data_IF_560571718234
#
_entry.id   IF_560571718234
#
_cell.length_a   1.000
_cell.length_b   1.000
_cell.length_c   1.000
_cell.angle_alpha   90.00
_cell.angle_beta   90.00
_cell.angle_gamma   90.00
#
_symmetry.space_group_name_H-M   'P 1'
#
loop_
_entity.id
_entity.type
_entity.pdbx_description
1 polymer ?
#
# COMPACT_ATOMS: atom_id res chain seq x y z
N UNK A 1 -19.48 -45.75 48.76
CA UNK A 1 -17.76 -45.60 48.70
C UNK A 1 -17.27 -44.85 47.30
N UNK A 2 -17.67 -45.77 46.22
CA UNK A 2 -17.52 -45.60 44.46
C UNK A 2 -18.20 -45.11 44.03
N UNK A 3 -19.55 -44.40 44.32
CA UNK A 3 -20.61 -43.71 43.57
C UNK A 3 -19.96 -42.08 43.90
N UNK A 4 -20.20 -41.67 45.62
CA UNK A 4 -19.31 -40.79 45.76
C UNK A 4 -18.01 -39.86 45.49
N UNK A 5 -17.05 -40.75 45.05
CA UNK A 5 -16.15 -40.49 44.33
C UNK A 5 -16.16 -39.86 42.73
N UNK A 6 -17.38 -40.84 42.47
CA UNK A 6 -17.47 -39.97 40.71
C UNK A 6 -18.75 -38.84 40.78
N UNK A 7 -19.00 -38.60 42.13
CA UNK A 7 -19.74 -37.50 41.81
C UNK A 7 -18.72 -36.24 42.53
N UNK A 8 -17.84 -36.43 43.29
CA UNK A 8 -17.08 -35.34 43.40
C UNK A 8 -16.64 -34.98 42.30
N UNK A 9 -15.80 -36.26 41.65
CA UNK A 9 -15.00 -35.77 40.55
C UNK A 9 -15.04 -34.76 39.24
N UNK A 10 -16.78 -35.76 39.09
CA UNK A 10 -17.62 -34.97 38.26
C UNK A 10 -18.07 -33.43 38.94
N UNK A 11 -18.22 -33.18 40.19
CA UNK A 11 -18.28 -31.51 39.96
C UNK A 11 -16.78 -30.77 39.97
N UNK A 12 -15.67 -31.64 40.40
CA UNK A 12 -14.43 -30.63 40.28
C UNK A 12 -14.27 -30.37 39.09
N UNK A 13 -14.79 -31.61 37.94
CA UNK A 13 -14.31 -31.36 36.21
C UNK A 13 -15.54 -30.30 35.61
N UNK A 14 -16.58 -30.15 36.40
CA UNK A 14 -17.37 -28.92 36.01
C UNK A 14 -16.82 -27.57 36.25
N UNK A 15 -16.74 -27.03 37.52
CA UNK A 15 -15.95 -26.07 38.28
C UNK A 15 -15.01 -25.74 37.68
N UNK A 16 -13.99 -26.55 37.14
CA UNK A 16 -12.63 -26.30 36.38
C UNK A 16 -13.05 -26.16 34.99
N UNK A 17 -14.08 -26.97 34.41
CA UNK A 17 -14.36 -25.93 33.05
C UNK A 17 -15.07 -24.67 33.09
N UNK A 18 -16.04 -24.52 34.32
CA UNK A 18 -16.38 -22.84 34.64
C UNK A 18 -15.52 -22.04 34.92
N UNK A 19 -14.71 -21.84 35.49
CA UNK A 19 -13.04 -21.59 35.97
C UNK A 19 -12.42 -21.25 34.72
N UNK A 20 -11.64 -22.34 33.85
CA UNK A 20 -11.69 -21.39 32.45
C UNK A 20 -11.94 -21.00 31.50
N UNK A 21 -13.84 -21.51 30.78
CA UNK A 21 -14.55 -20.71 30.28
C UNK A 21 -14.59 -18.95 31.02
N UNK A 22 -14.39 -19.00 31.91
CA UNK A 22 -14.52 -17.28 32.20
C UNK A 22 -13.45 -16.59 32.43
N UNK A 23 -12.14 -17.10 32.70
CA UNK A 23 -11.05 -17.00 32.91
C UNK A 23 -10.58 -16.37 31.73
N UNK A 24 -10.66 -17.57 30.36
CA UNK A 24 -10.40 -17.44 29.04
C UNK A 24 -11.24 -16.40 28.74
N UNK A 25 -12.22 -16.17 28.67
CA UNK A 25 -13.02 -14.84 28.43
C UNK A 25 -12.15 -13.45 29.18
N UNK A 26 -12.23 -13.07 30.33
CA UNK A 26 -11.80 -11.89 30.96
C UNK A 26 -10.26 -11.48 30.39
N UNK A 27 -9.34 -12.72 29.48
CA UNK A 27 -8.16 -12.51 29.61
C UNK A 27 -8.05 -12.47 27.97
N UNK A 28 -9.06 -13.46 27.33
CA UNK A 28 -9.44 -12.98 25.85
C UNK A 28 -9.53 -11.45 25.33
N UNK A 29 -10.36 -11.23 26.17
CA UNK A 29 -10.95 -10.14 25.53
C UNK A 29 -10.26 -8.70 25.67
N UNK A 30 -9.42 -8.79 26.35
CA UNK A 30 -8.09 -7.57 26.42
C UNK A 30 -6.94 -7.50 25.65
N UNK A 31 -6.67 -8.64 25.43
CA UNK A 31 -5.53 -9.31 24.19
C UNK A 31 -5.82 -9.04 23.16
N UNK A 32 -7.37 -9.39 22.63
CA UNK A 32 -7.71 -9.36 21.25
C UNK A 32 -8.46 -7.86 20.60
N UNK A 33 -8.61 -7.14 21.52
CA UNK A 33 -9.13 -5.55 21.48
C UNK A 33 -7.44 -4.84 20.84
N UNK A 34 -7.07 -4.76 21.58
CA UNK A 34 -5.20 -3.90 22.02
C UNK A 34 -4.87 -4.19 20.89
N UNK A 35 -5.02 -5.63 20.56
CA UNK A 35 -4.19 -5.83 18.96
C UNK A 35 -4.95 -5.13 17.42
N UNK A 36 -6.24 -5.46 17.68
CA UNK A 36 -6.98 -4.95 16.19
C UNK A 36 -7.19 -3.25 16.22
N UNK A 37 -7.29 -2.78 17.32
CA UNK A 37 -7.34 -1.15 17.19
C UNK A 37 -6.18 -0.49 17.31
N UNK A 38 -5.17 -0.86 17.18
CA UNK A 38 -3.68 -0.82 17.12
C UNK A 38 -3.11 -1.00 15.39
N UNK A 39 -3.79 -1.81 14.92
CA UNK A 39 -3.01 -2.47 13.98
C UNK A 39 -3.69 -1.77 12.66
N UNK A 40 -5.31 -1.61 13.14
CA UNK A 40 -6.07 -1.10 12.24
C UNK A 40 -6.04 0.93 11.73
N UNK A 41 -5.67 1.25 13.69
CA UNK A 41 -5.40 2.40 13.44
C UNK A 41 -3.99 2.70 12.42
N UNK A 42 -3.08 2.16 12.41
CA UNK A 42 -1.58 2.22 11.85
C UNK A 42 -2.28 1.93 10.12
N UNK A 43 -2.95 1.12 9.88
CA UNK A 43 -2.87 0.64 8.03
C UNK A 43 -4.42 1.90 7.91
N UNK A 44 -5.21 2.60 8.47
CA UNK A 44 -5.93 3.99 8.08
C UNK A 44 -5.00 5.11 7.81
N UNK A 45 -3.99 5.13 8.76
CA UNK A 45 -2.93 6.32 8.44
C UNK A 45 -2.20 6.42 7.30
N UNK A 46 -1.42 5.13 7.28
CA UNK A 46 -1.26 4.70 6.18
C UNK A 46 -1.53 4.79 4.80
N UNK A 47 -2.79 4.16 4.56
CA UNK A 47 -3.29 4.27 3.49
C UNK A 47 -4.02 5.65 3.03
N UNK A 48 -4.42 6.91 4.14
CA UNK A 48 -4.84 7.83 3.90
C UNK A 48 -3.54 8.56 3.29
N UNK A 49 -2.40 8.31 4.03
CA UNK A 49 -0.67 9.24 3.68
C UNK A 49 -0.41 8.76 2.23
N UNK A 50 -0.99 7.48 1.94
CA UNK A 50 -0.39 6.34 -0.16
C UNK A 50 -1.22 7.43 -0.68
N UNK A 51 -2.69 8.05 -0.33
CA UNK A 51 -3.61 8.71 -1.05
C UNK A 51 -3.43 10.08 -1.41
N UNK A 52 -2.96 10.61 -0.44
CA UNK A 52 -2.36 11.78 -0.30
C UNK A 52 -0.76 11.99 -1.08
N UNK A 53 0.01 11.34 -1.05
CA UNK A 53 0.96 10.99 -1.58
C UNK A 53 1.13 11.25 -3.13
N UNK A 54 0.14 10.46 -3.58
CA UNK A 54 -0.32 9.80 -4.70
C UNK A 54 -1.01 11.10 -5.57
N UNK A 55 -2.05 12.04 -4.79
CA UNK A 55 -2.94 12.95 -5.26
C UNK A 55 -1.78 14.05 -5.40
N UNK A 56 -0.90 14.31 -4.98
CA UNK A 56 0.39 15.29 -4.41
C UNK A 56 0.95 15.18 -5.89
N UNK A 57 1.71 13.96 -6.03
CA UNK A 57 2.57 13.82 -7.66
C UNK A 57 1.88 13.80 -8.65
N UNK A 58 0.47 13.35 -8.62
CA UNK A 58 -0.25 13.87 -9.73
C UNK A 58 -0.92 15.18 -9.82
N UNK A 59 -0.98 15.93 -8.94
CA UNK A 59 -0.97 17.27 -9.09
C UNK A 59 0.72 18.12 -9.40
N UNK A 60 1.73 17.58 -8.88
CA UNK A 60 3.04 18.18 -9.48
C UNK A 60 3.36 17.81 -11.22
N UNK A 61 3.20 16.81 -11.30
CA UNK A 61 3.13 16.37 -12.53
C UNK A 61 2.43 16.91 -13.48
N UNK A 62 1.30 16.98 -13.32
CA UNK A 62 0.26 18.05 -14.21
C UNK A 62 1.12 19.74 -14.41
N UNK A 63 1.13 19.71 -12.64
CA UNK A 63 1.74 21.39 -13.25
C UNK A 63 3.44 21.40 -13.85
N UNK A 64 4.11 20.25 -13.50
CA UNK A 64 5.24 20.60 -14.65
C UNK A 64 5.05 20.33 -15.91
N UNK A 65 4.20 20.03 -16.55
CA UNK A 65 3.58 19.21 -17.46
C UNK A 65 2.65 20.93 -18.52
N UNK A 66 2.24 21.38 -17.60
CA UNK A 66 1.87 22.69 -18.28
C UNK A 66 2.75 23.63 -17.81
N UNK A 67 3.34 23.98 -16.59
CA UNK A 67 4.58 24.87 -16.86
C UNK A 67 6.31 24.49 -17.61
N UNK A 68 5.59 23.54 -18.66
CA UNK A 68 6.99 23.22 -19.56
C UNK A 68 7.26 23.66 -20.46
N UNK A 69 8.19 24.72 -20.91
CA UNK A 69 8.06 25.71 -22.36
C UNK A 69 8.30 24.59 -23.61
N UNK A 70 8.79 23.35 -22.99
CA UNK A 70 9.17 22.43 -24.03
C UNK A 70 8.43 21.13 -24.37
N UNK A 71 7.11 21.35 -24.31
CA UNK A 71 6.42 20.46 -24.27
C UNK A 71 5.91 19.35 -25.43
N UNK A 72 6.89 18.61 -25.23
CA UNK A 72 5.74 16.98 -26.13
C UNK A 72 6.67 16.83 -27.74
N UNK A 73 6.93 18.00 -28.43
CA UNK A 73 7.23 18.62 -29.67
C UNK A 73 8.56 18.25 -29.90
N UNK A 74 9.47 18.11 -30.37
CA UNK A 74 10.58 17.65 -30.45
C UNK A 74 11.03 19.09 -30.97
N UNK A 75 11.88 19.96 -30.75
CA UNK A 75 11.76 21.44 -31.85
C UNK A 75 12.62 20.93 -33.07
N UNK A 76 13.58 19.83 -33.47
CA UNK A 76 14.30 19.25 -34.07
C UNK A 76 13.80 18.01 -35.12
N UNK A 77 12.10 18.08 -34.39
CA UNK A 77 11.73 16.94 -35.44
C UNK A 77 11.05 17.32 -36.68
N UNK A 78 11.30 18.25 -37.41
CA UNK A 78 11.33 18.91 -38.82
C UNK A 78 12.79 19.92 -38.94
N UNK A 79 13.89 19.55 -38.56
CA UNK A 79 14.58 19.76 -38.58
C UNK A 79 15.95 18.81 -39.69
N UNK A 80 16.15 19.01 -40.96
CA UNK A 80 17.05 18.25 -41.54
C UNK A 80 18.62 17.89 -40.80
N UNK A 81 18.61 16.84 -40.81
CA UNK A 81 19.80 16.45 -39.80
C UNK A 81 21.31 17.25 -40.31
N UNK A 82 21.23 17.15 -41.92
CA UNK A 82 22.43 18.28 -42.20
C UNK A 82 21.70 19.25 -43.30
N UNK A 83 21.94 20.15 -43.55
CA UNK A 83 21.52 21.09 -44.34
C UNK A 83 22.44 21.01 -45.27
N UNK A 84 23.16 20.46 -45.40
CA UNK A 84 24.42 20.06 -46.28
C UNK A 84 24.09 19.14 -47.82
N UNK A 85 23.56 17.82 -47.34
CA UNK A 85 23.53 16.96 -48.23
C UNK A 85 22.42 17.24 -49.13
N UNK A 86 21.58 18.43 -49.27
CA UNK A 86 20.96 19.02 -50.54
C UNK A 86 21.94 19.87 -51.68
N UNK A 87 23.05 20.17 -50.60
CA UNK A 87 24.17 21.07 -51.72
C UNK A 87 25.31 19.88 -51.92
N UNK A 88 25.26 18.62 -51.89
CA UNK A 88 26.25 17.71 -52.35
C UNK A 88 25.98 17.32 -53.69
N UNK A 89 24.18 16.94 -53.80
CA UNK A 89 24.35 16.23 -55.08
C UNK A 89 23.90 17.82 -56.08
N UNK A 90 24.08 19.08 -55.62
CA UNK A 90 24.27 20.19 -56.11
C UNK A 90 25.18 20.44 -57.03
N UNK A 91 26.28 20.07 -55.74
CA UNK A 91 28.11 20.18 -56.30
C UNK A 91 28.89 19.32 -56.54
N UNK A 92 28.20 18.12 -56.81
CA UNK A 92 29.45 16.59 -56.92
C UNK A 92 29.09 17.38 -58.86
N UNK A 93 29.71 17.55 -59.72
CA UNK A 93 30.09 17.22 -60.99
C UNK A 93 30.48 15.85 -61.37
N UNK A 94 30.67 14.87 -60.90
CA UNK A 94 30.86 13.54 -61.14
C UNK A 94 30.29 12.61 -60.71
N UNK A 95 29.01 12.85 -60.00
CA UNK A 95 27.53 11.80 -59.81
C UNK A 95 27.41 11.77 -61.00
#
# INVERSE_FOLDING_TARGET
MQNDKLGFVGLAVLVALVVGVVGGYYYGDGAGYRRGDGDGYKRAQADVKKSQEEAARLAAESAAKAANPFGAQNPLQGVEANPFEKTKKALNPFD
#
